data_IF_206512902591
#
_entry.id   IF_206512902591
#
_cell.length_a   1.000
_cell.length_b   1.000
_cell.length_c   1.000
_cell.angle_alpha   90.00
_cell.angle_beta   90.00
_cell.angle_gamma   90.00
#
_symmetry.space_group_name_H-M   'P 1'
#
loop_
_entity.id
_entity.type
_entity.pdbx_description
1 polymer ?
#
# COMPACT_ATOMS: atom_id res chain seq x y z
N UNK A 1 -38.47 32.39 -43.27
CA UNK A 1 -38.81 30.95 -43.40
C UNK A 1 -37.47 30.60 -42.37
N UNK A 2 -36.93 31.11 -41.65
CA UNK A 2 -35.10 30.98 -41.19
C UNK A 2 -35.09 30.89 -39.56
N UNK A 3 -35.51 29.96 -39.03
CA UNK A 3 -35.54 29.80 -37.72
C UNK A 3 -36.17 28.65 -37.45
N UNK A 4 -35.41 27.83 -36.13
CA UNK A 4 -35.63 26.28 -35.69
C UNK A 4 -35.26 25.25 -36.31
N UNK A 5 -33.46 24.90 -35.86
CA UNK A 5 -33.30 23.69 -35.72
C UNK A 5 -31.22 23.72 -35.29
N UNK A 6 -31.44 24.48 -34.44
CA UNK A 6 -30.24 24.73 -33.31
C UNK A 6 -30.39 24.10 -32.38
N UNK A 7 -30.61 22.87 -32.05
CA UNK A 7 -30.94 22.32 -31.01
C UNK A 7 -30.56 21.14 -30.81
N UNK A 8 -29.58 20.43 -29.70
CA UNK A 8 -29.11 19.28 -29.97
C UNK A 8 -27.59 19.03 -30.65
N UNK A 9 -26.71 19.38 -29.67
CA UNK A 9 -25.69 18.63 -28.88
C UNK A 9 -24.51 19.57 -28.35
N UNK A 10 -24.83 19.91 -26.87
CA UNK A 10 -23.83 19.86 -26.20
C UNK A 10 -24.30 19.08 -24.87
N UNK A 11 -23.82 18.07 -25.44
CA UNK A 11 -23.60 16.64 -24.18
C UNK A 11 -21.76 17.31 -23.74
N UNK A 12 -21.93 18.36 -22.72
CA UNK A 12 -20.42 18.04 -21.82
C UNK A 12 -20.56 16.86 -20.45
N UNK A 13 -20.01 16.01 -21.21
CA UNK A 13 -19.61 14.94 -20.12
C UNK A 13 -18.86 15.14 -19.88
N UNK A 14 -19.13 15.72 -18.11
CA UNK A 14 -18.10 16.29 -17.06
C UNK A 14 -17.80 14.99 -16.80
N UNK A 15 -16.65 14.16 -17.65
CA UNK A 15 -15.88 13.32 -16.95
C UNK A 15 -15.38 13.70 -15.62
N UNK A 16 -15.62 13.43 -14.51
CA UNK A 16 -14.58 13.93 -13.88
C UNK A 16 -13.35 12.78 -13.51
N UNK A 17 -12.21 12.96 -13.15
CA UNK A 17 -11.09 12.13 -13.45
C UNK A 17 -11.58 11.18 -12.31
N UNK A 18 -11.85 10.04 -12.81
CA UNK A 18 -11.53 8.81 -12.02
C UNK A 18 -10.17 8.71 -11.58
N UNK A 19 -10.26 9.81 -10.15
CA UNK A 19 -9.09 9.02 -9.39
C UNK A 19 -9.37 8.26 -8.91
N UNK A 20 -8.13 7.13 -8.81
CA UNK A 20 -8.58 5.76 -7.54
C UNK A 20 -8.06 6.55 -5.88
N UNK A 21 -8.86 6.51 -5.63
CA UNK A 21 -9.18 7.17 -3.59
C UNK A 21 -7.91 6.75 -3.03
N UNK A 22 -7.09 7.10 -2.81
CA UNK A 22 -5.96 6.85 -1.89
C UNK A 22 -6.07 6.50 -0.84
N UNK A 23 -6.54 5.34 0.10
CA UNK A 23 -6.63 4.80 0.77
C UNK A 23 -5.80 4.30 2.07
N UNK A 24 -5.47 4.57 3.59
CA UNK A 24 -5.05 4.18 4.55
C UNK A 24 -5.37 3.20 5.19
N UNK A 25 -4.92 1.67 5.11
CA UNK A 25 -5.66 0.94 5.65
C UNK A 25 -4.60 0.22 7.23
N UNK A 26 -5.21 0.57 8.61
CA UNK A 26 -4.16 0.63 9.50
C UNK A 26 -4.32 -1.01 10.28
N UNK A 27 -3.14 -1.74 10.68
CA UNK A 27 -3.25 -2.98 11.08
C UNK A 27 -2.27 -2.81 12.47
N UNK A 28 -2.77 -3.59 13.53
CA UNK A 28 -2.12 -3.95 14.86
C UNK A 28 -1.43 -5.30 14.61
N UNK A 29 -0.41 -5.73 15.33
CA UNK A 29 0.05 -7.06 14.99
C UNK A 29 -0.45 -8.09 15.78
N UNK A 30 -0.40 -9.53 15.29
CA UNK A 30 -1.54 -10.26 15.99
C UNK A 30 -0.91 -11.09 16.93
N UNK A 31 0.42 -11.22 17.17
CA UNK A 31 1.48 -12.09 17.72
C UNK A 31 2.61 -11.47 18.25
N UNK A 32 3.30 -12.25 18.92
CA UNK A 32 4.29 -11.52 19.27
C UNK A 32 5.58 -11.51 18.39
N UNK A 33 5.45 -12.12 17.72
CA UNK A 33 6.97 -12.83 16.96
C UNK A 33 6.43 -10.85 15.82
N UNK A 34 5.11 -10.51 15.25
CA UNK A 34 5.20 -9.86 14.59
C UNK A 34 4.91 -8.40 15.26
N UNK A 35 4.89 -8.16 16.37
CA UNK A 35 4.76 -7.40 17.23
C UNK A 35 6.45 -6.65 17.14
N UNK A 36 7.07 -7.53 17.89
CA UNK A 36 8.57 -7.62 17.79
C UNK A 36 9.32 -6.71 16.79
N UNK A 37 8.81 -7.34 15.50
CA UNK A 37 9.60 -6.72 14.21
C UNK A 37 8.54 -5.10 13.68
N UNK A 38 7.42 -5.02 13.60
CA UNK A 38 6.71 -4.47 12.98
C UNK A 38 5.63 -3.60 14.01
N UNK A 39 5.34 -3.97 15.07
CA UNK A 39 4.28 -3.06 15.95
C UNK A 39 2.92 -3.30 15.16
N UNK A 40 2.41 -2.66 14.22
CA UNK A 40 1.97 -2.84 13.45
C UNK A 40 1.93 -2.17 11.79
N UNK A 41 1.07 -2.37 11.37
CA UNK A 41 1.04 -1.46 9.67
C UNK A 41 0.51 -0.60 9.64
N UNK A 42 0.48 0.55 8.59
CA UNK A 42 -0.56 1.04 7.71
C UNK A 42 0.13 0.82 6.56
N UNK A 43 -1.46 0.35 5.52
CA UNK A 43 -0.91 0.34 3.59
C UNK A 43 -1.55 1.64 3.47
N UNK A 44 -0.34 2.28 2.81
CA UNK A 44 -1.05 3.11 1.82
C UNK A 44 -1.54 2.40 0.56
N UNK A 45 -2.70 2.58 0.09
CA UNK A 45 -3.40 1.73 -0.60
C UNK A 45 -4.55 2.40 -2.25
N UNK A 46 -4.40 2.14 -3.23
CA UNK A 46 -5.22 2.56 -4.05
C UNK A 46 -6.41 2.05 -4.10
N UNK A 47 -7.63 2.80 -4.11
CA UNK A 47 -8.46 2.09 -4.28
C UNK A 47 -9.58 1.70 -5.75
N UNK A 48 -9.64 1.02 -6.68
CA UNK A 48 -10.19 1.24 -7.87
C UNK A 48 -11.94 0.84 -7.86
N UNK A 49 -12.25 1.66 -8.91
CA UNK A 49 -13.66 1.63 -9.09
C UNK A 49 -14.83 0.47 -8.88
N UNK A 50 -14.12 -0.72 -9.15
CA UNK A 50 -14.75 -2.34 -8.74
C UNK A 50 -13.93 -2.52 -7.22
N UNK A 51 -13.75 -1.44 -6.37
CA UNK A 51 -12.82 -2.02 -5.27
C UNK A 51 -11.69 -2.93 -4.92
N UNK A 52 -11.12 -2.95 -6.09
CA UNK A 52 -9.72 -3.81 -5.83
C UNK A 52 -9.04 -3.04 -5.37
N UNK A 53 -7.87 -3.34 -4.31
CA UNK A 53 -7.07 -2.74 -3.47
C UNK A 53 -5.69 -3.11 -3.98
N UNK A 54 -4.65 -2.12 -4.25
CA UNK A 54 -3.21 -1.73 -4.34
C UNK A 54 -2.53 -1.07 -3.74
N UNK A 55 -1.74 -1.81 -2.95
CA UNK A 55 -0.79 -1.64 -1.88
C UNK A 55 0.18 -0.51 -2.70
N UNK A 56 0.68 0.46 -2.29
CA UNK A 56 1.56 1.53 -2.74
C UNK A 56 2.85 1.32 -1.83
N UNK A 57 2.08 1.57 -0.05
CA UNK A 57 3.49 1.84 0.65
C UNK A 57 3.14 1.08 1.80
N UNK A 58 4.12 0.37 2.57
CA UNK A 58 3.78 -0.05 3.91
C UNK A 58 4.82 1.13 4.84
N UNK A 59 4.06 1.62 5.63
CA UNK A 59 4.36 2.08 6.70
C UNK A 59 4.50 1.57 7.96
N UNK A 60 5.70 0.74 8.68
CA UNK A 60 5.53 0.15 9.93
C UNK A 60 5.52 1.32 10.91
N UNK A 61 4.45 0.71 11.97
CA UNK A 61 4.54 1.34 13.09
C UNK A 61 5.85 0.98 14.01
N UNK A 62 5.89 0.64 13.77
CA UNK A 62 7.45 0.41 14.64
C UNK A 62 9.00 1.47 14.40
N UNK A 63 9.76 1.22 15.28
CA UNK A 63 11.24 2.13 15.62
C UNK A 63 12.09 1.71 14.44
N UNK A 64 11.55 1.14 13.23
CA UNK A 64 12.56 1.07 12.02
C UNK A 64 12.12 1.76 11.34
N UNK A 65 10.76 2.28 11.16
CA UNK A 65 10.86 3.75 10.20
C UNK A 65 9.46 2.97 9.08
N UNK A 66 9.40 4.21 7.99
CA UNK A 66 8.35 3.81 6.85
C UNK A 66 9.15 3.14 5.60
N UNK A 67 9.21 2.18 4.90
CA UNK A 67 9.55 1.58 3.51
C UNK A 67 8.40 1.53 2.60
N UNK A 68 9.42 2.40 1.57
CA UNK A 68 8.65 2.35 -0.06
C UNK A 68 8.56 0.83 -0.51
N UNK A 69 7.28 0.40 -1.10
CA UNK A 69 7.64 -0.90 -1.28
C UNK A 69 7.11 -0.36 -2.91
N UNK A 70 7.86 -1.56 -3.68
CA UNK A 70 7.21 -1.84 -5.39
C UNK A 70 6.82 -2.95 -5.43
N UNK A 71 5.64 -3.19 -6.21
CA UNK A 71 5.02 -4.03 -6.59
C UNK A 71 5.84 -4.69 -7.91
N UNK A 72 5.85 -6.27 -7.35
CA UNK A 72 6.80 -6.92 -8.81
C UNK A 72 7.95 -7.40 -7.66
N UNK A 73 9.01 -8.31 -8.34
CA UNK A 73 9.78 -9.22 -7.88
C UNK A 73 10.26 -10.28 -8.64
N UNK A 74 11.34 -11.10 -8.47
CA UNK A 74 11.82 -12.53 -9.16
C UNK A 74 10.41 -13.58 -8.87
N UNK A 75 10.20 -14.57 -9.83
CA UNK A 75 9.52 -15.57 -9.20
C UNK A 75 10.07 -16.42 -8.25
N UNK A 76 10.88 -16.41 -8.10
CA UNK A 76 11.66 -17.01 -7.02
C UNK A 76 11.28 -16.77 -5.36
N UNK A 77 10.98 -15.64 -5.59
CA UNK A 77 10.30 -15.19 -4.15
C UNK A 77 9.10 -15.55 -3.65
N UNK A 78 8.15 -16.06 -4.55
CA UNK A 78 6.96 -16.84 -4.50
C UNK A 78 6.91 -18.54 -4.42
N UNK A 79 8.16 -18.85 -5.14
CA UNK A 79 9.00 -20.03 -4.69
C UNK A 79 9.46 -20.48 -3.24
N UNK A 80 9.94 -19.19 -2.71
CA UNK A 80 10.31 -19.93 -1.07
C UNK A 80 9.74 -19.98 -0.32
N UNK A 81 8.33 -19.46 -0.60
CA UNK A 81 7.09 -19.24 0.36
C UNK A 81 6.82 -20.46 0.98
N UNK A 82 6.99 -20.61 2.44
CA UNK A 82 6.36 -21.40 2.92
C UNK A 82 5.26 -22.74 2.72
N UNK A 83 4.55 -23.86 2.70
CA UNK A 83 4.09 -25.17 2.20
C UNK A 83 2.96 -24.17 2.62
N UNK A 84 1.87 -23.96 2.16
CA UNK A 84 0.41 -23.66 2.11
C UNK A 84 0.01 -22.11 2.04
N UNK A 85 1.37 -21.39 1.96
CA UNK A 85 1.21 -20.06 2.02
C UNK A 85 0.18 -19.60 0.99
N UNK A 86 -0.90 -18.73 0.93
CA UNK A 86 -1.99 -18.13 0.30
C UNK A 86 -1.34 -16.79 -0.62
N UNK A 87 -0.20 -16.51 0.04
CA UNK A 87 0.32 -14.70 -0.75
C UNK A 87 0.88 -14.94 -2.16
N UNK A 88 0.39 -14.10 -2.57
CA UNK A 88 0.66 -14.27 -3.82
C UNK A 88 1.04 -12.66 -4.71
N UNK A 89 0.49 -11.76 -4.05
CA UNK A 89 1.74 -9.94 -4.65
C UNK A 89 2.73 -10.02 -3.92
N UNK A 90 3.75 -9.83 -4.71
CA UNK A 90 4.88 -9.52 -4.28
C UNK A 90 5.19 -8.43 -4.20
N UNK A 91 6.07 -7.29 -3.62
CA UNK A 91 6.52 -6.10 -3.31
C UNK A 91 7.80 -6.45 -2.45
N UNK A 92 8.52 -5.65 -3.99
CA UNK A 92 10.12 -5.56 -3.48
C UNK A 92 10.42 -4.13 -2.12
N UNK A 93 11.15 -4.37 -0.96
CA UNK A 93 11.47 -3.47 -0.37
C UNK A 93 12.52 -2.57 -0.68
N UNK A 94 11.77 -1.26 -1.00
CA UNK A 94 13.15 -0.38 -1.65
C UNK A 94 14.14 -0.12 -0.46
N UNK A 95 15.37 0.47 -0.87
CA UNK A 95 16.75 0.58 -0.07
C UNK A 95 16.62 1.34 0.87
N UNK A 96 15.80 2.38 0.14
CA UNK A 96 15.87 4.13 0.68
C UNK A 96 14.95 4.25 2.34
N UNK A 97 16.06 5.31 2.48
CA UNK A 97 15.03 5.98 3.67
C UNK A 97 15.40 4.65 4.49
N UNK A 98 13.80 4.03 5.37
CA UNK A 98 14.36 2.96 6.10
C UNK A 98 14.35 1.62 5.91
N UNK A 99 14.25 1.44 4.43
CA UNK A 99 14.07 0.15 3.70
C UNK A 99 14.90 -0.51 4.04
N UNK A 100 16.72 -0.44 4.01
CA UNK A 100 17.64 -0.93 5.12
C UNK A 100 17.08 -1.95 6.10
N UNK A 101 16.62 -0.90 6.64
CA UNK A 101 16.71 -1.42 8.59
C UNK A 101 15.25 -1.73 8.74
N UNK A 102 14.42 -2.35 7.82
CA UNK A 102 13.43 -3.04 7.52
C UNK A 102 14.03 -4.38 6.99
N UNK A 103 14.47 -4.55 5.70
CA UNK A 103 15.36 -5.73 5.20
C UNK A 103 15.84 -6.31 6.21
N UNK A 104 16.89 -5.71 7.28
CA UNK A 104 17.77 -6.08 8.57
C UNK A 104 16.73 -6.44 9.17
N UNK A 105 15.87 -6.20 9.61
CA UNK A 105 14.71 -6.71 10.94
C UNK A 105 14.11 -7.97 10.40
N UNK A 106 13.68 -8.01 9.06
CA UNK A 106 13.15 -8.76 8.64
C UNK A 106 13.55 -10.46 7.62
N UNK A 107 14.63 -10.09 7.31
CA UNK A 107 15.53 -11.05 6.74
C UNK A 107 17.37 -10.75 7.24
N UNK A 108 17.50 -10.93 8.50
CA UNK A 108 18.88 -10.85 8.54
C UNK A 108 19.99 -11.40 8.21
N UNK A 109 21.13 -10.99 7.33
CA UNK A 109 21.97 -11.08 6.68
C UNK A 109 21.60 -11.03 4.91
N UNK A 110 20.43 -10.54 4.85
CA UNK A 110 19.34 -10.92 3.22
C UNK A 110 20.73 -9.26 2.53
N UNK A 111 20.58 -9.40 1.39
CA UNK A 111 20.67 -8.52 0.67
C UNK A 111 19.57 -7.45 -0.07
N UNK A 112 18.69 -8.07 -0.01
CA UNK A 112 17.37 -7.39 -0.43
C UNK A 112 16.21 -8.00 -0.19
N UNK A 113 15.56 -7.63 0.06
CA UNK A 113 13.92 -8.30 0.42
C UNK A 113 12.43 -7.89 -0.13
N UNK A 114 11.53 -8.92 0.36
CA UNK A 114 10.35 -8.88 -0.79
C UNK A 114 9.42 -8.87 0.47
N UNK A 115 8.08 -8.43 0.28
CA UNK A 115 7.23 -8.66 1.15
C UNK A 115 5.95 -9.79 0.29
N UNK A 116 4.99 -10.80 0.49
CA UNK A 116 4.45 -11.66 -0.67
C UNK A 116 3.21 -11.00 0.32
N UNK A 117 2.40 -10.11 0.07
CA UNK A 117 0.76 -9.95 0.82
C UNK A 117 -0.46 -11.36 -0.13
N UNK A 118 -1.30 -11.36 0.84
CA UNK A 118 -2.75 -12.33 0.50
C UNK A 118 -3.30 -10.35 -0.29
N UNK A 119 -4.00 -11.26 -0.84
CA UNK A 119 -5.29 -10.25 -1.31
C UNK A 119 -5.90 -9.26 0.03
N UNK A 120 -5.56 -8.24 -0.21
CA UNK A 120 -5.64 -6.88 0.77
C UNK A 120 -7.61 -6.94 1.08
N UNK A 121 -8.05 -6.80 2.02
CA UNK A 121 -9.96 -7.02 2.15
C UNK A 121 -9.86 -5.71 3.17
N UNK A 122 -10.94 -4.89 3.00
CA UNK A 122 -11.19 -4.31 4.31
C UNK A 122 -12.15 -4.90 5.58
N UNK A 123 -11.53 -4.43 6.37
CA UNK A 123 -11.98 -4.84 7.77
C UNK A 123 -11.65 -6.62 8.28
N UNK A 124 -10.47 -7.40 7.76
CA UNK A 124 -10.01 -8.37 7.33
C UNK A 124 -8.81 -8.19 8.10
N UNK A 125 -8.34 -9.52 8.51
CA UNK A 125 -6.67 -9.71 9.07
C UNK A 125 -5.94 -9.79 7.40
N UNK A 126 -4.72 -9.27 8.09
CA UNK A 126 -3.93 -9.26 6.78
C UNK A 126 -2.50 -10.89 7.38
N UNK A 127 -2.16 -11.19 6.21
CA UNK A 127 -0.76 -12.04 6.71
C UNK A 127 0.16 -11.66 5.30
N UNK A 128 1.67 -11.46 5.50
CA UNK A 128 2.83 -11.24 5.32
C UNK A 128 3.50 -11.76 5.28
N UNK A 129 4.16 -12.39 4.12
CA UNK A 129 5.70 -13.21 4.44
C UNK A 129 6.89 -12.28 3.81
N UNK A 130 7.72 -12.32 4.55
CA UNK A 130 8.98 -11.69 4.56
C UNK A 130 9.77 -12.51 3.59
N UNK A 131 10.26 -12.73 2.44
CA UNK A 131 11.54 -13.18 1.78
C UNK A 131 13.08 -12.59 1.68
N UNK A 132 13.79 -12.99 1.79
CA UNK A 132 14.92 -12.48 1.20
C UNK A 132 15.89 -13.17 0.25
N UNK A 133 17.18 -12.40 -0.18
CA UNK A 133 17.72 -13.21 -1.25
C UNK A 133 18.93 -13.21 -0.24
N UNK A 134 20.09 -14.05 -0.44
CA UNK A 134 20.70 -13.98 0.33
C UNK A 134 22.65 -13.68 -0.71
N UNK A 135 23.44 -13.72 -0.13
CA UNK A 135 24.94 -13.59 -1.11
C UNK A 135 25.16 -14.40 -2.36
N UNK A 136 24.77 -15.63 -1.81
CA UNK A 136 24.46 -16.80 -2.64
C UNK A 136 23.36 -17.31 -3.85
N UNK A 137 22.49 -16.04 -3.69
CA UNK A 137 21.67 -16.11 -4.65
C UNK A 137 20.32 -16.74 -4.27
N UNK A 138 20.38 -17.68 -3.26
CA UNK A 138 19.20 -18.43 -3.04
C UNK A 138 18.15 -17.02 -2.16
N UNK A 139 16.85 -17.51 -2.50
CA UNK A 139 16.01 -17.33 -1.84
C UNK A 139 15.18 -17.80 -0.80
N UNK A 140 15.14 -17.08 0.68
CA UNK A 140 14.80 -18.10 1.93
C UNK A 140 13.76 -17.18 2.61
N UNK A 141 12.70 -17.71 2.88
CA UNK A 141 11.39 -17.30 4.02
C UNK A 141 12.21 -17.08 5.09
N UNK A 142 11.78 -15.50 5.62
CA UNK A 142 12.75 -15.31 6.26
C UNK A 142 11.34 -15.46 7.74
N UNK A 143 10.41 -14.65 7.96
CA UNK A 143 9.32 -14.85 8.77
C UNK A 143 7.88 -14.11 8.01
N UNK A 144 6.80 -14.82 8.67
CA UNK A 144 5.34 -14.23 8.80
C UNK A 144 4.94 -13.66 9.79
N UNK A 145 4.44 -12.47 9.18
CA UNK A 145 3.67 -11.12 10.11
C UNK A 145 2.36 -11.13 10.07
N UNK A 146 1.48 -11.55 11.13
CA UNK A 146 0.54 -11.60 11.13
C UNK A 146 -0.42 -10.24 11.98
N UNK A 147 -1.47 -9.76 11.18
CA UNK A 147 -2.13 -8.13 11.39
C UNK A 147 -3.34 -8.39 11.70
N UNK A 148 -4.17 -8.07 12.95
CA UNK A 148 -5.51 -7.95 13.00
C UNK A 148 -5.80 -6.23 12.70
N UNK A 149 -6.94 -6.19 11.86
CA UNK A 149 -7.56 -4.74 11.50
C UNK A 149 -7.75 -4.23 12.48
N UNK A 150 -7.30 -2.85 12.17
CA UNK A 150 -7.66 -1.53 13.31
C UNK A 150 -9.03 -0.43 12.29
N UNK A 151 -8.97 -0.24 11.12
CA UNK A 151 -9.10 1.02 11.11
C UNK A 151 -8.75 1.37 9.53
N UNK A 152 -9.56 2.15 8.80
CA UNK A 152 -9.25 2.83 7.47
C UNK A 152 -9.63 4.30 8.07
N UNK A 153 -8.50 5.21 6.86
CA UNK A 153 -8.95 6.53 6.43
C UNK A 153 -9.20 7.17 5.14
N UNK A 154 -9.59 8.52 4.93
CA UNK A 154 -8.68 8.62 3.22
C UNK A 154 -7.87 9.93 3.53
N UNK A 155 -6.83 10.21 2.58
CA UNK A 155 -6.78 11.31 2.41
C UNK A 155 -8.09 12.40 1.92
N UNK A 156 -7.96 13.90 2.64
CA UNK A 156 -9.30 14.43 2.03
C UNK A 156 -8.90 14.75 0.38
N UNK A 157 -9.92 14.88 -0.81
CA UNK A 157 -9.72 15.34 -2.13
C UNK A 157 -8.34 16.46 -1.73
N UNK A 158 -7.61 16.60 -2.53
CA UNK A 158 -6.53 18.00 -2.92
C UNK A 158 -8.21 18.67 -2.56
N UNK A 159 -7.91 20.02 -2.45
CA UNK A 159 -8.82 21.04 -2.43
C UNK A 159 -8.30 21.63 -3.72
N UNK A 160 -9.36 21.82 -4.88
CA UNK A 160 -9.01 22.83 -5.66
C UNK A 160 -9.31 24.50 -5.33
N UNK A 161 -7.78 24.76 -5.27
CA UNK A 161 -7.71 26.21 -5.66
C UNK A 161 -8.54 26.93 -5.82
N UNK A 162 -9.77 27.07 -5.11
CA UNK A 162 -10.55 28.05 -5.25
C UNK A 162 -10.58 29.17 -4.14
N UNK A 163 -9.72 30.25 -5.00
CA UNK A 163 -10.01 31.77 -4.64
C UNK A 163 -9.79 32.19 -3.05
N UNK A 164 -8.51 32.08 -2.86
CA UNK A 164 -8.40 33.07 -1.53
C UNK A 164 -9.07 34.63 -1.10
N UNK A 165 -9.53 35.06 -2.12
CA UNK A 165 -10.01 36.40 -2.54
C UNK A 165 -11.23 36.78 -1.26
N UNK A 166 -11.81 35.87 -0.73
CA UNK A 166 -12.69 36.15 0.73
C UNK A 166 -12.43 36.19 2.22
N UNK A 167 -11.24 36.24 2.38
CA UNK A 167 -11.25 36.40 3.53
C UNK A 167 -11.17 37.38 4.27
N UNK A 168 -11.99 37.29 5.29
CA UNK A 168 -12.54 38.96 6.22
C UNK A 168 -11.32 38.94 6.84
N UNK A 169 -9.97 40.06 6.87
CA UNK A 169 -9.24 41.08 7.76
C UNK A 169 -9.88 41.43 8.69
N UNK A 170 -10.00 40.69 9.99
CA UNK A 170 -10.23 41.42 11.48
C UNK A 170 -9.47 42.60 11.46
N UNK A 171 -10.70 43.30 12.34
CA UNK A 171 -9.59 44.50 12.51
C UNK A 171 -9.92 44.40 13.94
#
# INVERSE_FOLDING_TARGET
MRRLLIASLILSAVAGPAAAETRYLAYDASDRVTQALTRGVTLEADRSLLGAISVRRIISTSNRGAADIRRGGPDAVRRALPAGATQTSVYAIASEGDGRGLTRALCPGSEEAWLVLGRVQLGRPLVAQAVGRWPDGAFRHCVTLSYNWRGEWATPPASSSGDDSSAPVGR
#
